data_IF_965418707380
#
_entry.id   IF_965418707380
#
_cell.length_a   1.000
_cell.length_b   1.000
_cell.length_c   1.000
_cell.angle_alpha   90.00
_cell.angle_beta   90.00
_cell.angle_gamma   90.00
#
_symmetry.space_group_name_H-M   'P 1'
#
loop_
_entity.id
_entity.type
_entity.pdbx_description
1 polymer ?
#
# COMPACT_ATOMS: atom_id res chain seq x y z
N UNK A 1 -10.97 -14.89 19.70
CA UNK A 1 -11.59 -13.99 20.32
C UNK A 1 -10.94 -12.86 20.86
N UNK A 2 -10.41 -11.66 19.53
CA UNK A 2 -9.34 -10.68 19.87
C UNK A 2 -9.62 -9.73 20.86
N UNK A 3 -9.38 -9.74 21.74
CA UNK A 3 -8.99 -8.84 22.75
C UNK A 3 -8.53 -7.06 22.59
N UNK A 4 -8.07 -7.35 21.33
CA UNK A 4 -6.96 -6.08 21.19
C UNK A 4 -7.29 -5.35 20.22
N UNK A 5 -8.20 -5.50 19.67
CA UNK A 5 -8.81 -4.74 18.10
C UNK A 5 -9.49 -3.52 18.42
N UNK A 6 -10.38 -3.42 19.64
CA UNK A 6 -11.47 -2.39 20.27
C UNK A 6 -10.71 -0.79 20.46
N UNK A 7 -9.68 -0.45 19.95
CA UNK A 7 -9.28 0.59 20.35
C UNK A 7 -8.97 1.23 18.91
N UNK A 8 -8.92 1.23 18.08
CA UNK A 8 -8.41 1.45 16.64
C UNK A 8 -9.56 1.87 16.18
N UNK A 9 -10.59 1.05 16.34
CA UNK A 9 -12.32 1.49 15.43
C UNK A 9 -12.68 1.91 16.23
N UNK A 10 -13.02 2.45 17.23
CA UNK A 10 -13.77 3.55 18.10
C UNK A 10 -13.56 4.78 17.31
N UNK A 11 -12.40 4.86 16.66
CA UNK A 11 -12.59 6.73 15.86
C UNK A 11 -13.60 6.48 15.02
N UNK A 12 -13.81 5.60 14.30
CA UNK A 12 -15.06 5.55 13.28
C UNK A 12 -16.15 5.99 13.23
N UNK A 13 -17.03 5.24 14.77
CA UNK A 13 -18.45 4.76 15.27
C UNK A 13 -18.89 6.20 16.32
N UNK A 14 -17.80 6.73 16.86
CA UNK A 14 -17.91 7.87 17.81
C UNK A 14 -18.44 9.29 16.96
N UNK A 15 -17.69 9.44 15.89
CA UNK A 15 -17.52 10.71 15.36
C UNK A 15 -18.70 10.89 13.62
N UNK A 16 -19.08 9.48 13.60
CA UNK A 16 -20.08 9.39 12.17
C UNK A 16 -21.94 9.65 12.21
N UNK A 17 -22.66 9.89 13.37
CA UNK A 17 -23.93 9.49 13.50
C UNK A 17 -24.89 10.71 13.90
N UNK A 18 -24.41 11.48 14.74
CA UNK A 18 -24.96 13.13 15.31
C UNK A 18 -24.58 14.16 15.46
N UNK A 19 -25.07 14.81 15.26
CA UNK A 19 -25.41 16.55 15.08
C UNK A 19 -23.54 16.63 14.23
N UNK A 20 -24.41 17.28 12.93
CA UNK A 20 -24.43 18.97 12.43
C UNK A 20 -24.83 18.70 11.03
N UNK A 21 -26.34 18.82 10.77
CA UNK A 21 -26.92 19.04 9.15
C UNK A 21 -27.91 19.54 9.93
N UNK A 22 -28.33 20.10 11.30
CA UNK A 22 -30.06 21.42 10.96
C UNK A 22 -29.31 22.58 10.90
N UNK A 23 -28.51 23.16 11.22
CA UNK A 23 -28.60 24.65 11.72
C UNK A 23 -27.30 25.64 11.26
N UNK A 24 -27.14 25.47 9.76
CA UNK A 24 -25.48 26.52 9.11
C UNK A 24 -26.42 27.14 7.52
N UNK A 25 -26.00 28.31 7.60
CA UNK A 25 -26.01 29.00 6.31
C UNK A 25 -25.36 28.69 4.94
N UNK A 26 -25.89 29.28 3.65
CA UNK A 26 -25.38 29.10 2.54
C UNK A 26 -24.34 29.32 1.83
N UNK A 27 -23.49 29.90 3.15
CA UNK A 27 -21.91 30.33 2.35
C UNK A 27 -20.99 29.74 3.03
N UNK A 28 -20.51 28.68 2.24
CA UNK A 28 -19.44 28.00 2.34
C UNK A 28 -18.65 27.66 1.27
N UNK A 29 -18.07 28.46 0.21
CA UNK A 29 -17.57 27.86 -0.74
C UNK A 29 -16.04 27.18 -0.29
N UNK A 30 -16.32 26.00 -0.71
CA UNK A 30 -14.86 24.77 -0.56
C UNK A 30 -14.67 23.58 0.71
N UNK A 31 -16.23 23.00 1.19
CA UNK A 31 -15.87 21.88 1.71
C UNK A 31 -16.08 20.95 1.10
N UNK A 32 -14.77 20.22 0.70
CA UNK A 32 -15.12 18.76 -0.28
C UNK A 32 -14.53 18.14 1.04
N UNK A 33 -15.25 17.53 2.73
CA UNK A 33 -15.25 16.84 3.57
C UNK A 33 -16.01 15.49 2.53
N UNK A 34 -14.90 14.84 1.88
CA UNK A 34 -15.62 13.45 1.65
C UNK A 34 -15.19 12.60 2.82
N UNK A 35 -15.74 12.09 3.49
CA UNK A 35 -15.89 10.20 4.10
C UNK A 35 -14.84 10.18 4.51
N UNK A 36 -14.69 9.89 6.02
CA UNK A 36 -13.68 8.88 6.29
C UNK A 36 -13.25 7.21 5.60
N UNK A 37 -14.05 7.24 4.64
CA UNK A 37 -14.14 6.26 3.81
C UNK A 37 -13.08 6.24 2.96
N UNK A 38 -13.06 7.82 2.13
CA UNK A 38 -11.96 7.91 1.08
C UNK A 38 -10.57 7.96 1.33
N UNK A 39 -10.28 8.66 2.57
CA UNK A 39 -8.75 8.62 3.38
C UNK A 39 -8.87 6.82 3.49
N UNK A 40 -9.49 5.76 4.16
CA UNK A 40 -9.10 4.47 4.04
C UNK A 40 -8.76 3.87 2.25
N UNK A 41 -9.33 4.20 1.58
CA UNK A 41 -9.15 3.95 -0.06
C UNK A 41 -7.65 4.24 -0.32
N UNK A 42 -7.81 5.69 -0.02
CA UNK A 42 -6.26 6.30 -0.34
C UNK A 42 -4.88 5.67 0.25
N UNK A 43 -5.09 5.73 1.75
CA UNK A 43 -4.15 4.88 2.09
C UNK A 43 -3.83 3.97 2.34
N UNK A 44 -4.94 2.91 1.86
CA UNK A 44 -4.43 1.11 1.49
C UNK A 44 -3.57 1.37 0.60
N UNK A 45 -4.30 2.28 -0.75
CA UNK A 45 -3.45 2.28 -1.96
C UNK A 45 -2.08 2.79 -1.71
N UNK A 46 -1.96 4.15 -1.10
CA UNK A 46 -0.53 4.39 -0.81
C UNK A 46 0.55 3.14 -0.41
N UNK A 47 -0.16 2.18 0.28
CA UNK A 47 0.71 0.91 1.12
C UNK A 47 0.42 -0.26 0.11
N UNK A 48 0.31 -0.12 -1.01
CA UNK A 48 -0.11 -1.13 -2.24
C UNK A 48 -1.13 -1.94 -1.95
N UNK A 49 -1.72 -1.86 -1.54
CA UNK A 49 -2.76 -2.66 -1.76
C UNK A 49 -3.60 -2.88 -2.73
N UNK A 50 -4.14 -4.00 -3.29
CA UNK A 50 -5.00 -3.91 -4.69
C UNK A 50 -6.31 -3.95 -4.47
N UNK A 51 -7.38 -2.85 -5.34
CA UNK A 51 -8.39 -2.40 -5.54
C UNK A 51 -9.31 -3.86 -4.87
N UNK A 52 -9.27 -5.23 -5.06
CA UNK A 52 -10.00 -6.24 -4.89
C UNK A 52 -9.66 -6.35 -3.19
N UNK A 53 -8.21 -6.58 -2.92
CA UNK A 53 -8.06 -6.25 -1.09
C UNK A 53 -8.93 -5.15 -0.64
N UNK A 54 -8.63 -4.19 -0.75
CA UNK A 54 -9.34 -2.89 -0.48
C UNK A 54 -10.94 -2.87 -0.31
N UNK A 55 -11.64 -3.65 -0.89
CA UNK A 55 -13.16 -4.12 -0.83
C UNK A 55 -13.26 -4.89 0.65
N UNK A 56 -13.08 -5.99 0.63
CA UNK A 56 -13.14 -6.63 2.18
C UNK A 56 -12.52 -6.46 3.08
N UNK A 57 -11.59 -5.23 3.32
CA UNK A 57 -10.59 -4.31 3.90
C UNK A 57 -11.83 -3.50 4.60
N UNK A 58 -12.73 -2.89 3.37
CA UNK A 58 -13.60 -1.78 4.01
C UNK A 58 -14.24 -2.41 4.38
N UNK A 59 -15.05 -3.47 4.02
CA UNK A 59 -16.65 -3.89 4.88
C UNK A 59 -16.20 -4.56 6.09
N UNK A 60 -14.76 -4.71 6.14
CA UNK A 60 -14.25 -5.33 7.95
C UNK A 60 -14.30 -4.00 9.00
N UNK A 61 -13.64 -3.05 8.12
CA UNK A 61 -13.92 -1.79 9.10
C UNK A 61 -14.91 -1.05 9.25
N UNK A 62 -16.20 -1.21 8.64
CA UNK A 62 -17.64 -1.19 9.05
C UNK A 62 -18.19 -1.54 10.00
N UNK A 63 -17.88 -2.85 10.68
CA UNK A 63 -18.26 -3.69 11.09
C UNK A 63 -17.38 -3.62 12.18
N UNK A 64 -17.55 -3.13 13.45
CA UNK A 64 -16.41 -3.63 14.70
C UNK A 64 -16.45 -4.61 15.44
N UNK A 65 -17.68 -5.19 15.25
CA UNK A 65 -18.03 -6.33 16.24
C UNK A 65 -17.14 -7.58 15.61
N UNK A 66 -16.89 -7.38 14.20
CA UNK A 66 -16.32 -8.61 13.49
C UNK A 66 -14.85 -8.95 13.95
N UNK A 67 -14.94 -10.04 13.65
CA UNK A 67 -13.18 -10.84 14.08
C UNK A 67 -12.09 -10.37 13.02
N UNK A 68 -11.42 -9.58 13.67
CA UNK A 68 -9.89 -9.20 13.26
C UNK A 68 -9.11 -10.09 12.11
N UNK A 69 -9.30 -11.67 12.16
CA UNK A 69 -8.93 -12.55 11.67
C UNK A 69 -8.53 -12.26 10.00
N UNK A 70 -9.83 -12.28 9.36
CA UNK A 70 -9.56 -12.00 8.13
C UNK A 70 -8.94 -10.55 8.14
N UNK A 71 -9.04 -9.51 8.64
CA UNK A 71 -8.17 -8.07 8.39
C UNK A 71 -6.49 -8.55 8.26
N UNK A 72 -6.23 -9.94 9.62
CA UNK A 72 -4.42 -9.91 9.57
C UNK A 72 -4.26 -11.15 8.47
N UNK A 73 -5.12 -11.89 8.16
CA UNK A 73 -4.92 -12.50 7.17
C UNK A 73 -4.46 -11.71 5.74
N UNK A 74 -5.38 -10.61 5.25
CA UNK A 74 -5.09 -10.23 3.97
C UNK A 74 -3.60 -9.14 4.22
N UNK A 75 -3.75 -8.63 5.41
CA UNK A 75 -2.51 -7.79 5.74
C UNK A 75 -1.31 -8.52 5.36
N UNK A 76 -1.76 -10.49 6.15
CA UNK A 76 0.32 -10.80 5.97
C UNK A 76 0.43 -11.51 4.91
N UNK A 77 -0.62 -11.83 4.03
CA UNK A 77 -0.46 -12.19 2.57
C UNK A 77 0.24 -10.95 2.06
N UNK A 78 -0.33 -9.73 1.89
CA UNK A 78 0.35 -8.37 1.06
C UNK A 78 2.10 -8.33 1.76
N UNK A 79 2.33 -8.44 3.04
CA UNK A 79 3.76 -8.24 3.95
C UNK A 79 4.13 -9.34 2.88
N UNK A 80 3.81 -10.41 2.52
CA UNK A 80 5.03 -11.64 2.14
C UNK A 80 5.26 -11.10 0.89
N UNK A 81 4.13 -10.65 -0.09
CA UNK A 81 4.21 -10.56 -1.34
C UNK A 81 5.25 -8.98 -1.74
N UNK A 82 5.20 -8.09 -0.56
CA UNK A 82 6.01 -6.91 -0.64
C UNK A 82 7.46 -7.58 -0.17
N UNK A 83 7.41 -8.81 0.58
CA UNK A 83 9.04 -9.04 0.90
C UNK A 83 9.67 -9.69 0.03
N UNK A 84 9.10 -10.32 -1.17
CA UNK A 84 9.40 -10.82 -1.98
C UNK A 84 9.63 -10.00 -3.28
N UNK A 85 9.06 -8.92 -3.56
CA UNK A 85 9.09 -7.87 -4.24
C UNK A 85 10.48 -7.53 -3.81
N UNK A 86 11.04 -6.87 -2.86
CA UNK A 86 12.10 -6.26 -1.88
C UNK A 86 12.96 -7.14 -2.28
N UNK A 87 13.20 -8.71 -2.30
CA UNK A 87 14.13 -9.43 -2.73
C UNK A 87 14.55 -9.87 -4.00
N UNK A 88 13.58 -9.58 -4.49
CA UNK A 88 13.72 -9.25 -6.24
C UNK A 88 14.25 -8.21 -6.54
N UNK A 89 13.32 -7.00 -5.97
CA UNK A 89 14.50 -5.42 -6.74
C UNK A 89 15.61 -5.41 -5.67
N UNK A 90 16.12 -5.54 -4.45
CA UNK A 90 17.17 -6.08 -4.23
C UNK A 90 18.27 -6.68 -5.05
N UNK A 91 18.00 -7.62 -5.28
CA UNK A 91 19.05 -8.60 -6.41
C UNK A 91 19.26 -7.69 -7.64
N UNK A 92 18.49 -7.43 -8.12
CA UNK A 92 18.50 -6.59 -9.15
C UNK A 92 19.18 -5.56 -8.91
N UNK A 93 19.07 -4.46 -8.18
CA UNK A 93 19.91 -3.30 -7.70
C UNK A 93 21.08 -3.61 -7.35
N UNK A 94 21.34 -5.22 -6.82
CA UNK A 94 22.93 -4.99 -6.85
C UNK A 94 24.07 -5.45 -7.89
N UNK A 95 22.70 -6.55 -8.85
CA UNK A 95 23.59 -6.86 -10.35
C UNK A 95 23.67 -5.42 -11.10
N UNK A 96 22.93 -3.92 -11.04
CA UNK A 96 22.99 -3.16 -11.75
C UNK A 96 24.22 -2.37 -10.91
N UNK A 97 24.29 -2.59 -9.76
CA UNK A 97 25.38 -1.51 -8.98
C UNK A 97 26.79 -2.31 -9.70
N UNK A 98 26.52 -3.63 -9.83
CA UNK A 98 27.94 -4.53 -10.18
C UNK A 98 28.44 -3.79 -11.64
N UNK A 99 27.25 -3.70 -12.62
CA UNK A 99 27.48 -3.09 -13.60
C UNK A 99 27.73 -1.92 -14.47
N UNK A 100 26.95 -1.04 -12.66
CA UNK A 100 27.69 0.33 -13.33
C UNK A 100 29.70 0.91 -12.84
N UNK A 101 29.77 -0.16 -12.72
CA UNK A 101 31.36 -0.02 -11.76
C UNK A 101 32.30 0.20 -13.16
N UNK A 102 32.36 0.01 -14.58
CA UNK A 102 32.45 -0.27 -15.61
C UNK A 102 33.19 1.59 -15.77
N UNK A 103 34.34 1.85 -15.84
CA UNK A 103 35.05 2.58 -16.12
C UNK A 103 35.77 2.78 -17.85
N UNK A 104 35.17 2.66 -18.55
CA UNK A 104 36.06 2.39 -19.79
C UNK A 104 34.99 3.33 -20.84
N UNK A 105 36.35 3.89 -21.30
CA UNK A 105 35.79 4.82 -22.08
C UNK A 105 35.40 4.89 -23.44
N UNK A 106 35.31 3.75 -23.89
CA UNK A 106 34.85 3.16 -25.02
C UNK A 106 33.88 1.68 -24.98
N UNK A 107 32.86 2.00 -26.18
CA UNK A 107 31.86 0.79 -26.05
C UNK A 107 31.92 -0.75 -26.06
N UNK A 108 33.48 -0.87 -26.98
CA UNK A 108 34.22 -1.97 -27.25
C UNK A 108 34.72 -2.78 -25.58
N UNK A 109 35.07 -2.09 -24.70
CA UNK A 109 35.62 -2.31 -23.60
C UNK A 109 34.63 -2.32 -22.14
N UNK A 110 32.76 -2.05 -22.89
CA UNK A 110 32.16 -1.39 -21.76
C UNK A 110 31.34 -3.00 -21.56
N UNK A 111 31.72 -2.83 -20.14
CA UNK A 111 31.32 -4.42 -19.08
C UNK A 111 29.91 -4.68 -19.33
N UNK A 112 28.71 -3.46 -19.24
CA UNK A 112 27.75 -3.32 -19.35
C UNK A 112 26.96 -4.04 -20.66
N UNK A 113 27.73 -3.50 -21.75
CA UNK A 113 27.29 -4.26 -22.42
C UNK A 113 27.62 -5.62 -23.17
N UNK A 114 28.83 -5.93 -22.61
CA UNK A 114 28.88 -7.40 -22.36
C UNK A 114 27.86 -8.18 -21.36
N UNK A 115 27.37 -7.82 -20.06
CA UNK A 115 26.41 -8.51 -19.72
C UNK A 115 24.89 -8.80 -20.42
N UNK A 116 25.03 -7.88 -21.14
CA UNK A 116 23.87 -7.57 -21.73
C UNK A 116 23.14 -8.61 -23.48
N UNK A 117 24.39 -9.10 -23.57
CA UNK A 117 24.71 -9.28 -24.53
C UNK A 117 24.55 -10.97 -24.44
N UNK A 118 25.44 -11.41 -23.18
CA UNK A 118 25.47 -12.85 -22.60
C UNK A 118 23.91 -13.11 -22.84
N UNK A 119 23.66 -13.47 -23.31
CA UNK A 119 22.28 -14.56 -23.89
C UNK A 119 22.66 -16.03 -23.11
N UNK A 120 23.62 -16.81 -22.29
CA UNK A 120 23.92 -17.65 -22.09
C UNK A 120 22.62 -18.55 -20.99
N UNK A 121 21.67 -17.61 -20.30
CA UNK A 121 20.94 -17.94 -19.46
C UNK A 121 18.90 -18.13 -20.73
N UNK A 122 18.86 -17.72 -21.44
CA UNK A 122 18.17 -17.61 -22.69
C UNK A 122 17.65 -18.89 -22.76
#
# INVERSE_FOLDING_TARGET
MCSRCSSSIRIWTEKATHAAVSTMPLTAVGAVRKAPRLNFIRHARELGFEVEAIRPLLGLAGDPDRCCGEVHDITNSHLEEVKDKIARLTALRDELETMVTCDHRRVSECRIIEVLADHGKC
#
